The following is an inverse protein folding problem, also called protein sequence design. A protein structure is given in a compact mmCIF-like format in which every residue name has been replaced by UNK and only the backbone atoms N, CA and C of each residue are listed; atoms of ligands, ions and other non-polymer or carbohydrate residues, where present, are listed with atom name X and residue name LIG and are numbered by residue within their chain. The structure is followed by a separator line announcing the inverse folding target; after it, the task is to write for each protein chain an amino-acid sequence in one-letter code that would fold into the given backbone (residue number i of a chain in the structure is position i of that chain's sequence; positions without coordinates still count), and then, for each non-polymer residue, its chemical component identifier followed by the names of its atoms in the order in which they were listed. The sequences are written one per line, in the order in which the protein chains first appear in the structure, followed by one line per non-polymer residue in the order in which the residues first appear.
data_IF_036496061231
#
_entry.id   IF_036496061231
#
_cell.length_a   1.000
_cell.length_b   1.000
_cell.length_c   1.000
_cell.angle_alpha   90.00
_cell.angle_beta   90.00
_cell.angle_gamma   90.00
#
_symmetry.space_group_name_H-M   'P 1'
#
loop_
_entity.id
_entity.type
_entity.pdbx_description
1 polymer ?
#
# COMPACT_ATOMS: atom_id res chain seq x y z
N UNK A 1 28.64 14.27 30.41
CA UNK A 1 27.19 14.02 30.74
C UNK A 1 25.56 15.07 30.61
N UNK A 2 26.29 15.57 29.89
CA UNK A 2 25.23 16.58 28.84
C UNK A 2 24.74 15.87 28.17
N UNK A 3 25.56 15.06 27.08
CA UNK A 3 25.50 14.28 26.15
C UNK A 3 23.73 13.60 26.09
N UNK A 4 23.71 12.99 27.40
CA UNK A 4 22.42 12.05 28.20
C UNK A 4 21.20 13.02 27.79
N UNK A 5 21.27 14.78 28.00
CA UNK A 5 20.17 14.86 28.42
C UNK A 5 19.59 15.21 26.74
N UNK A 6 20.38 15.22 26.00
CA UNK A 6 20.19 15.39 24.04
C UNK A 6 19.51 13.83 23.66
N UNK A 7 19.80 13.27 24.11
CA UNK A 7 19.51 11.77 23.23
C UNK A 7 17.41 11.82 24.31
N UNK A 8 17.56 12.04 25.13
CA UNK A 8 16.08 11.87 26.05
C UNK A 8 15.02 12.92 25.27
N UNK A 9 15.94 14.39 24.60
CA UNK A 9 14.69 15.02 23.94
C UNK A 9 14.45 14.44 22.38
N UNK A 10 15.26 13.85 22.26
CA UNK A 10 15.01 13.02 20.54
C UNK A 10 13.79 11.76 20.89
N UNK A 11 14.42 11.67 21.54
CA UNK A 11 12.79 10.25 22.02
C UNK A 11 11.30 10.76 22.02
N UNK A 12 11.01 11.84 23.00
CA UNK A 12 10.32 12.88 22.82
C UNK A 12 9.80 13.35 22.01
N UNK A 13 10.30 13.94 20.89
CA UNK A 13 10.40 14.19 19.33
C UNK A 13 9.66 13.08 18.32
N UNK A 14 9.99 12.02 18.41
CA UNK A 14 9.78 11.02 17.78
C UNK A 14 8.18 10.50 18.26
N UNK A 15 7.61 10.45 19.90
CA UNK A 15 6.58 9.70 20.08
C UNK A 15 5.38 11.03 19.84
N UNK A 16 6.08 12.27 19.81
CA UNK A 16 4.52 13.18 19.64
C UNK A 16 4.32 13.07 17.98
N UNK A 17 5.26 12.56 17.18
CA UNK A 17 4.97 12.71 15.75
C UNK A 17 3.93 11.29 15.21
N UNK A 18 3.73 10.59 16.05
CA UNK A 18 2.85 9.53 15.71
C UNK A 18 1.30 9.06 15.89
N UNK A 19 0.44 10.47 15.56
CA UNK A 19 -1.00 10.38 15.96
C UNK A 19 -1.63 8.95 14.89
N UNK A 20 -0.94 8.76 13.99
CA UNK A 20 -2.33 7.95 13.33
C UNK A 20 -1.85 6.35 12.93
N UNK A 21 -2.92 6.06 12.58
CA UNK A 21 -2.55 4.44 12.97
C UNK A 21 -2.67 4.20 10.91
N UNK A 22 -2.46 4.87 10.00
CA UNK A 22 -2.66 4.51 9.38
C UNK A 22 -1.12 4.01 8.60
N UNK A 23 -1.28 2.96 7.72
CA UNK A 23 0.27 2.77 7.00
C UNK A 23 -0.12 2.89 5.64
N UNK A 24 1.06 3.17 4.75
CA UNK A 24 0.89 3.20 3.35
C UNK A 24 2.31 2.50 2.79
N UNK A 25 2.17 1.81 2.17
CA UNK A 25 3.37 1.44 1.38
C UNK A 25 3.11 1.41 0.01
N UNK A 26 4.67 2.37 -0.82
CA UNK A 26 3.84 2.56 -2.24
C UNK A 26 5.51 2.12 -2.94
N UNK A 27 5.12 1.80 -3.47
CA UNK A 27 6.61 1.30 -4.75
C UNK A 27 6.45 1.63 -6.31
N UNK A 28 7.44 2.26 -6.77
CA UNK A 28 7.50 2.27 -8.34
C UNK A 28 7.02 0.83 -8.84
N UNK A 29 6.08 0.90 -10.06
CA UNK A 29 6.31 0.17 -11.24
C UNK A 29 6.93 -0.22 -12.46
N UNK A 30 6.69 -1.41 -12.91
CA UNK A 30 7.61 -0.97 -14.30
C UNK A 30 6.89 -0.07 -15.47
N UNK A 31 7.57 1.48 -15.23
CA UNK A 31 6.40 2.67 -16.04
C UNK A 31 6.19 1.97 -17.61
N UNK A 32 7.67 1.90 -18.37
CA UNK A 32 7.51 1.81 -19.71
C UNK A 32 6.54 0.30 -20.09
N UNK A 33 6.22 -0.84 -19.47
CA UNK A 33 5.87 -2.34 -19.51
C UNK A 33 5.29 -2.56 -18.25
N UNK A 34 4.31 -2.69 -17.84
CA UNK A 34 3.90 -3.91 -16.36
C UNK A 34 3.70 -5.16 -17.09
N UNK A 35 4.20 -6.12 -16.92
CA UNK A 35 3.61 -7.56 -17.70
C UNK A 35 3.31 -8.49 -16.69
N UNK A 36 1.85 -9.31 -17.37
CA UNK A 36 1.31 -10.14 -16.57
C UNK A 36 2.05 -11.17 -15.85
N UNK A 37 2.17 -11.10 -14.47
CA UNK A 37 2.89 -12.04 -13.19
C UNK A 37 3.86 -11.24 -12.58
N UNK A 38 4.33 -9.94 -13.46
CA UNK A 38 5.69 -9.35 -12.89
C UNK A 38 5.08 -8.48 -11.73
N UNK A 39 5.64 -9.20 -10.53
CA UNK A 39 5.05 -8.34 -9.02
C UNK A 39 6.32 -7.56 -8.89
N UNK A 40 5.63 -6.73 -7.77
CA UNK A 40 5.49 -5.51 -7.39
C UNK A 40 5.65 -5.89 -6.18
N UNK A 41 6.54 -6.08 -5.29
CA UNK A 41 6.48 -6.35 -3.52
C UNK A 41 6.31 -4.98 -3.29
N UNK A 42 5.70 -4.81 -1.68
CA UNK A 42 5.41 -4.18 -0.52
C UNK A 42 5.27 -4.75 0.26
N UNK A 43 5.86 -3.95 1.42
CA UNK A 43 6.75 -4.62 3.03
C UNK A 43 6.19 -3.96 3.68
N UNK A 44 4.73 -4.51 4.49
CA UNK A 44 4.54 -3.23 5.68
C UNK A 44 4.80 -4.10 6.67
N UNK A 45 5.09 -3.46 7.53
CA UNK A 45 5.42 -3.85 9.36
C UNK A 45 4.44 -3.44 9.96
N UNK A 46 3.43 -4.71 10.90
CA UNK A 46 2.84 -4.99 11.86
C UNK A 46 3.18 -5.14 13.33
N UNK A 47 2.26 -4.15 13.82
CA UNK A 47 2.60 -3.93 15.01
C UNK A 47 1.04 -4.61 15.82
N UNK A 48 0.13 -4.43 15.27
CA UNK A 48 -1.03 -4.50 15.52
C UNK A 48 -2.19 -5.44 15.57
N UNK A 49 -2.22 -6.50 15.81
CA UNK A 49 -2.60 -7.96 15.77
C UNK A 49 -4.11 -7.80 16.28
N UNK A 50 -4.60 -7.18 16.98
CA UNK A 50 -6.03 -6.71 17.97
C UNK A 50 -7.15 -6.24 16.93
N UNK A 51 -6.87 -5.65 16.30
CA UNK A 51 -7.89 -4.55 15.92
C UNK A 51 -8.27 -5.08 13.90
N UNK A 52 -9.33 -4.80 13.39
CA UNK A 52 -10.03 -4.93 12.21
C UNK A 52 -9.34 -3.91 11.96
N UNK A 53 -9.29 -4.56 10.66
CA UNK A 53 -8.30 -3.01 9.47
C UNK A 53 -8.86 -3.20 8.08
N UNK A 54 -8.73 -2.06 7.15
CA UNK A 54 -9.28 -1.75 6.01
C UNK A 54 -7.72 -2.00 5.32
N UNK A 55 -8.11 -2.56 4.42
CA UNK A 55 -6.73 -2.70 3.31
C UNK A 55 -7.32 -2.70 1.67
N UNK A 56 -6.67 -1.74 1.25
CA UNK A 56 -6.97 -0.49 0.08
C UNK A 56 -5.38 -0.48 -0.84
N UNK A 57 -5.82 -0.75 -2.19
CA UNK A 57 -4.82 -0.86 -3.18
C UNK A 57 -4.79 0.62 -3.51
N UNK A 58 -3.44 1.49 -3.75
CA UNK A 58 -3.66 2.42 -4.60
C UNK A 58 -2.58 2.59 -6.01
N UNK A 59 -2.67 3.50 -7.02
CA UNK A 59 -1.95 3.56 -8.05
C UNK A 59 -1.68 4.44 -9.00
N UNK A 60 -1.06 5.36 -9.58
CA UNK A 60 -0.95 6.07 -10.17
C UNK A 60 -0.89 5.84 -11.42
N UNK A 61 -1.57 6.31 -12.10
CA UNK A 61 -0.93 5.99 -13.84
C UNK A 61 -0.98 7.40 -14.75
N UNK A 62 0.08 7.34 -15.34
CA UNK A 62 0.39 8.54 -16.47
C UNK A 62 -1.00 8.65 -17.58
N UNK A 63 -1.47 9.81 -17.30
CA UNK A 63 -2.75 10.39 -17.92
C UNK A 63 -2.96 9.76 -19.44
N UNK A 64 -1.86 9.80 -20.21
CA UNK A 64 -2.37 9.43 -21.66
C UNK A 64 -2.51 7.84 -21.62
N UNK A 65 -2.02 6.99 -20.49
CA UNK A 65 -2.02 5.70 -20.89
C UNK A 65 -2.95 5.06 -19.65
N UNK A 66 -3.75 5.65 -19.07
CA UNK A 66 -4.76 5.39 -18.05
C UNK A 66 -5.53 5.10 -18.88
N UNK A 67 -6.38 3.73 -18.56
CA UNK A 67 -8.02 3.29 -18.88
C UNK A 67 -9.07 3.58 -18.15
N UNK A 68 -9.76 2.54 -18.02
CA UNK A 68 -10.81 3.11 -17.16
C UNK A 68 -11.02 2.30 -15.69
N UNK A 69 -10.12 1.21 -15.83
CA UNK A 69 -9.93 0.62 -14.52
C UNK A 69 -8.76 -0.50 -14.72
N UNK A 70 -8.10 -0.36 -13.43
CA UNK A 70 -6.47 -1.35 -13.44
C UNK A 70 -6.60 -2.61 -12.68
N UNK A 71 -7.13 -3.33 -13.56
CA UNK A 71 -7.22 -5.21 -13.00
C UNK A 71 -5.83 -5.35 -12.04
N UNK A 72 -5.76 -5.74 -11.00
CA UNK A 72 -4.41 -6.30 -10.42
C UNK A 72 -4.41 -7.65 -9.79
N UNK A 73 -3.69 -8.20 -9.67
CA UNK A 73 -3.89 -9.76 -8.55
C UNK A 73 -3.01 -9.29 -7.19
N UNK A 74 -3.42 -10.08 -6.35
CA UNK A 74 -2.76 -9.37 -5.05
C UNK A 74 -2.42 -10.53 -4.21
N UNK A 75 -1.69 -10.64 -3.24
CA UNK A 75 -0.82 -11.86 -2.71
C UNK A 75 -0.76 -11.02 -1.43
N UNK A 76 -1.41 -11.60 -0.12
CA UNK A 76 -0.71 -10.95 0.98
C UNK A 76 0.33 -12.60 1.76
N UNK A 77 1.40 -12.13 2.02
CA UNK A 77 2.11 -13.21 3.13
C UNK A 77 2.55 -12.72 4.65
N UNK A 78 1.73 -13.46 5.12
CA UNK A 78 2.10 -13.22 6.74
C UNK A 78 3.50 -13.41 7.45
N UNK A 79 4.06 -13.14 8.42
CA UNK A 79 5.10 -13.17 8.77
C UNK A 79 5.73 -14.78 8.84
N UNK A 80 4.84 -15.35 9.36
CA UNK A 80 4.71 -17.03 9.35
C UNK A 80 4.69 -17.43 8.18
N UNK A 81 4.54 -16.93 6.75
CA UNK A 81 4.16 -17.39 5.64
C UNK A 81 3.24 -17.77 4.97
N UNK A 82 1.64 -17.37 6.00
CA UNK A 82 0.69 -17.81 5.33
C UNK A 82 -0.37 -17.28 4.30
N UNK A 83 -0.13 -17.54 2.89
CA UNK A 83 -0.94 -16.32 2.04
C UNK A 83 -1.89 -16.59 2.10
N UNK A 84 -2.50 -15.17 1.27
CA UNK A 84 -3.79 -14.80 0.75
C UNK A 84 -3.70 -14.23 -0.46
N UNK A 85 -4.47 -14.88 -1.41
CA UNK A 85 -4.35 -14.06 -2.88
C UNK A 85 -6.04 -13.91 -3.30
N UNK A 86 -5.96 -13.04 -3.85
CA UNK A 86 -7.20 -12.09 -4.47
C UNK A 86 -7.08 -11.39 -5.90
N UNK A 87 -7.66 -10.50 -6.50
CA UNK A 87 -7.89 -10.13 -7.36
C UNK A 87 -8.64 -8.48 -7.01
N UNK A 88 -7.96 -7.32 -7.22
CA UNK A 88 -9.02 -6.31 -6.84
C UNK A 88 -8.75 -5.48 -9.10
N UNK A 89 -9.95 -4.03 -8.50
CA UNK A 89 -10.09 -3.67 -9.79
C UNK A 89 -9.97 -2.32 -9.44
N UNK A 90 -8.69 -1.64 -9.52
CA UNK A 90 -8.88 0.12 -9.40
C UNK A 90 -9.57 1.06 -10.60
N UNK A 91 -10.10 1.83 -9.69
CA UNK A 91 -11.27 2.42 -10.21
C UNK A 91 -10.51 3.82 -9.98
N UNK A 92 -10.81 5.11 -10.40
CA UNK A 92 -10.45 6.33 -10.66
C UNK A 92 -11.03 7.11 -9.57
N UNK A 93 -10.17 7.46 -8.56
CA UNK A 93 -11.04 8.15 -7.23
C UNK A 93 -10.76 9.32 -7.63
N UNK A 94 -9.45 10.09 -8.09
CA UNK A 94 -9.27 11.89 -7.97
C UNK A 94 -8.92 11.77 -9.44
N UNK A 95 -9.21 12.82 -9.88
CA UNK A 95 -8.55 13.67 -11.27
C UNK A 95 -7.85 15.08 -10.75
N UNK A 96 -6.51 14.54 -10.72
CA UNK A 96 -5.55 16.19 -10.76
C UNK A 96 -5.25 16.67 -12.25
N UNK A 97 -6.35 17.90 -12.04
CA UNK A 97 -6.41 19.04 -13.02
C UNK A 97 -5.19 19.39 -13.58
N UNK A 98 -4.36 19.36 -14.48
CA UNK A 98 -3.14 19.81 -14.66
C UNK A 98 -2.59 19.20 -14.64
N UNK A 99 -2.63 17.96 -13.72
CA UNK A 99 -1.57 16.94 -13.55
C UNK A 99 -1.16 15.85 -14.59
N UNK A 100 -0.06 15.37 -14.37
CA UNK A 100 0.10 14.25 -15.69
C UNK A 100 -0.18 12.62 -15.07
N UNK A 101 -0.92 12.87 -13.92
CA UNK A 101 -1.29 10.97 -13.54
C UNK A 101 -2.54 11.21 -13.14
N UNK A 102 -3.03 10.08 -12.97
CA UNK A 102 -4.50 9.97 -12.30
C UNK A 102 -4.43 8.88 -10.94
N UNK A 103 -4.89 8.81 -10.14
CA UNK A 103 -4.98 8.65 -8.82
C UNK A 103 -6.33 7.24 -8.89
N UNK A 104 -5.67 6.24 -8.80
CA UNK A 104 -6.67 5.15 -8.34
C UNK A 104 -6.80 4.35 -7.20
N UNK A 105 -7.95 3.73 -6.41
CA UNK A 105 -7.69 3.76 -5.71
C UNK A 105 -9.09 2.39 -5.31
N UNK A 106 -9.11 1.63 -4.39
CA UNK A 106 -10.05 0.67 -4.22
C UNK A 106 -9.52 -0.23 -2.71
N UNK A 107 -10.84 -0.48 -2.36
CA UNK A 107 -10.62 -1.27 -1.43
C UNK A 107 -10.65 -2.79 -1.34
N UNK A 108 -9.67 -3.45 -0.89
CA UNK A 108 -9.74 -4.84 -1.14
C UNK A 108 -10.13 -5.67 -0.19
N UNK A 109 -10.23 -5.26 1.25
CA UNK A 109 -10.77 -6.04 2.23
C UNK A 109 -10.98 -5.15 3.28
N UNK A 110 -12.69 -5.37 3.44
CA UNK A 110 -13.05 -4.83 5.00
C UNK A 110 -12.91 -5.48 6.10
N UNK A 111 -12.41 -4.87 7.44
CA UNK A 111 -11.83 -5.96 8.16
C UNK A 111 -11.32 -6.98 8.39
N UNK A 112 -10.20 -6.59 7.88
CA UNK A 112 -9.29 -7.85 7.98
C UNK A 112 -8.71 -7.72 9.38
N UNK A 113 -8.08 -8.97 9.57
CA UNK A 113 -7.22 -9.09 10.95
C UNK A 113 -5.94 -9.25 10.87
N UNK A 114 -5.21 -8.67 10.69
CA UNK A 114 -3.30 -8.99 10.46
C UNK A 114 -2.80 -9.18 11.87
N UNK A 115 -2.83 -10.62 11.72
CA UNK A 115 -3.19 -11.31 12.86
C UNK A 115 -1.67 -11.80 14.04
N UNK A 116 -0.67 -11.56 12.83
CA UNK A 116 1.09 -11.62 13.41
C UNK A 116 1.68 -10.43 13.14
N UNK A 117 2.31 -10.54 14.38
CA UNK A 117 3.24 -9.22 14.36
C UNK A 117 4.71 -9.71 13.61
N UNK A 118 5.05 -8.78 12.72
CA UNK A 118 5.97 -8.56 11.82
C UNK A 118 5.49 -8.27 10.57
N UNK A 119 6.76 -8.64 9.50
CA UNK A 119 6.63 -7.69 8.39
C UNK A 119 5.43 -9.01 7.33
N UNK A 120 4.73 -8.34 6.59
CA UNK A 120 3.73 -8.18 5.94
C UNK A 120 4.07 -8.28 3.85
N UNK A 121 4.39 -8.86 3.84
CA UNK A 121 4.74 -8.74 1.79
C UNK A 121 3.29 -8.89 0.98
N UNK A 122 2.87 -7.65 0.40
CA UNK A 122 2.18 -7.32 -0.67
C UNK A 122 2.87 -7.88 -2.07
N UNK A 123 2.53 -8.57 -2.97
CA UNK A 123 2.64 -8.57 -4.19
C UNK A 123 1.32 -8.63 -5.00
N UNK A 124 1.99 -7.03 -6.08
CA UNK A 124 0.78 -6.71 -7.12
C UNK A 124 1.50 -7.03 -8.20
N UNK A 125 0.37 -7.55 -9.47
CA UNK A 125 0.79 -7.55 -10.43
C UNK A 125 -0.08 -7.60 -11.39
N UNK A 126 -0.01 -7.00 -12.67
CA UNK A 126 -1.45 -7.08 -13.64
C UNK A 126 -2.12 -7.54 -14.29
N UNK A 127 -3.20 -7.96 -14.07
CA UNK A 127 -4.34 -9.33 -15.44
C UNK A 127 -3.53 -9.24 -16.44
N UNK A 128 -3.19 -8.21 -16.25
CA UNK A 128 -3.32 -7.87 -18.62
C UNK A 128 -1.75 -6.87 -18.27
N UNK A 129 -1.11 -6.50 -19.76
CA UNK A 129 -0.01 -5.60 -19.83
C UNK A 129 -0.20 -4.41 -19.47
N UNK A 130 0.51 -3.38 -18.73
CA UNK A 130 -0.39 -2.27 -18.79
C UNK A 130 1.03 -1.08 -19.08
N UNK A 131 1.25 -0.02 -19.39
CA UNK A 131 1.61 1.08 -20.41
C UNK A 131 1.16 2.30 -18.88
N UNK A 132 2.43 3.10 -18.45
CA UNK A 132 2.30 4.36 -17.87
C UNK A 132 2.20 4.10 -16.48
N UNK A 133 2.27 2.96 -15.35
CA UNK A 133 2.01 2.83 -14.11
C UNK A 133 2.96 3.52 -13.46
N UNK A 134 3.13 4.29 -12.67
CA UNK A 134 3.95 5.08 -11.83
C UNK A 134 4.47 3.73 -10.49
N UNK A 135 3.59 4.22 -10.06
CA UNK A 135 3.56 3.60 -8.45
C UNK A 135 1.91 2.71 -7.82
N UNK A 136 2.67 1.90 -7.22
CA UNK A 136 1.26 1.26 -6.76
C UNK A 136 1.49 0.92 -5.13
N UNK A 137 0.37 1.01 -4.56
CA UNK A 137 0.75 0.69 -3.16
C UNK A 137 -0.64 -0.16 -2.35
N UNK A 138 0.30 -0.16 -1.55
CA UNK A 138 -1.08 -1.14 -0.25
C UNK A 138 -1.31 0.18 0.65
N UNK A 139 -2.24 0.31 1.40
CA UNK A 139 -2.74 1.21 2.67
C UNK A 139 -3.96 0.50 3.52
N UNK A 140 -3.21 0.42 4.67
CA UNK A 140 -3.61 -0.70 5.70
C UNK A 140 -4.39 0.67 6.74
N UNK A 141 -5.79 1.00 7.09
CA UNK A 141 -6.19 1.72 8.03
C UNK A 141 -7.01 0.82 8.92
N UNK A 142 -6.96 1.47 10.36
CA UNK A 142 -8.18 1.08 10.88
C UNK A 142 -9.07 1.37 10.79
N UNK A 143 -10.28 0.20 10.84
CA UNK A 143 -11.48 -0.26 10.70
C UNK A 143 -12.36 0.64 11.84
N UNK A 144 -13.10 1.76 11.33
CA UNK A 144 -13.77 2.40 12.70
C UNK A 144 -15.21 1.58 12.88
N UNK A 145 -15.82 0.91 11.97
CA UNK A 145 -17.19 0.39 12.52
C UNK A 145 -17.39 -0.50 13.85
#
# INVERSE_FOLDING_TARGET
MLRRLAIVAVACVALSCSPRPIGAVVADAPRAEWQVGEGVELRYENGDTLNLRSVGVVARWEIGCAKRELPLRITAQSPSGVRYDGEVVLLPTERHKGGSFVEFATEWIDGALLGESGEYVFTLSPTATQKGVWTVGVKIENNEK
#
